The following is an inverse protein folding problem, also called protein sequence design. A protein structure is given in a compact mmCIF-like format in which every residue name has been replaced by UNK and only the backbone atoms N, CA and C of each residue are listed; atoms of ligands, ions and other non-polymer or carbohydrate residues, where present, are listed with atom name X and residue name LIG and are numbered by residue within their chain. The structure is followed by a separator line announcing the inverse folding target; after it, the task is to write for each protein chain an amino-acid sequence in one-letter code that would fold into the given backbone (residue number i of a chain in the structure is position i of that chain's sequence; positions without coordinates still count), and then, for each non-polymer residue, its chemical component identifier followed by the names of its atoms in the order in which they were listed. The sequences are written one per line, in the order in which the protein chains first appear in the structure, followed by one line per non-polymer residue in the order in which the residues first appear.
data_IF_906784578839
#
_entry.id   IF_906784578839
#
_cell.length_a   1.000
_cell.length_b   1.000
_cell.length_c   1.000
_cell.angle_alpha   90.00
_cell.angle_beta   90.00
_cell.angle_gamma   90.00
#
_symmetry.space_group_name_H-M   'P 1'
#
loop_
_entity.id
_entity.type
_entity.pdbx_description
1 polymer ?
#
# COMPACT_ATOMS: atom_id res chain seq x y z
N UNK A 1 5.77 9.28 -24.83
CA UNK A 1 6.31 9.40 -23.49
C UNK A 1 5.93 10.92 -22.63
N UNK A 2 5.20 11.61 -21.97
CA UNK A 2 5.53 12.93 -21.68
C UNK A 2 6.63 12.67 -20.98
N UNK A 3 7.70 14.11 -21.00
CA UNK A 3 8.99 14.61 -20.40
C UNK A 3 7.99 15.57 -19.47
N UNK A 4 8.21 14.64 -18.34
CA UNK A 4 7.56 15.46 -17.19
C UNK A 4 9.15 16.09 -16.79
N UNK A 5 9.45 17.10 -15.99
CA UNK A 5 10.71 17.83 -15.42
C UNK A 5 10.86 17.08 -14.25
N UNK A 6 11.95 16.49 -13.85
CA UNK A 6 11.93 16.03 -12.74
C UNK A 6 11.83 16.58 -10.95
N UNK A 7 12.08 17.86 -11.45
CA UNK A 7 11.73 18.33 -10.04
C UNK A 7 9.91 18.60 -9.83
N UNK A 8 9.11 18.11 -11.05
CA UNK A 8 7.91 18.11 -11.25
C UNK A 8 7.00 16.79 -10.69
N UNK A 9 8.14 15.36 -10.85
CA UNK A 9 7.96 14.28 -10.13
C UNK A 9 7.37 14.02 -8.88
N UNK A 10 7.21 14.82 -8.05
CA UNK A 10 6.05 14.59 -6.46
C UNK A 10 4.74 14.88 -7.10
N UNK A 11 4.19 15.95 -8.02
CA UNK A 11 2.99 15.99 -9.04
C UNK A 11 2.05 14.91 -9.89
N UNK A 12 3.19 13.84 -9.79
CA UNK A 12 2.34 12.47 -10.72
C UNK A 12 2.27 12.47 -9.33
N UNK A 13 0.72 11.33 -9.59
CA UNK A 13 -0.07 10.52 -8.29
C UNK A 13 0.68 9.71 -7.13
N UNK A 14 2.06 10.04 -7.13
CA UNK A 14 2.41 8.47 -6.42
C UNK A 14 3.03 7.36 -6.96
N UNK A 15 3.34 7.32 -8.00
CA UNK A 15 3.85 6.41 -9.17
C UNK A 15 5.88 6.42 -8.12
N UNK A 16 6.08 5.32 -7.30
CA UNK A 16 7.12 5.57 -6.88
C UNK A 16 8.29 5.13 -7.30
N UNK A 17 8.29 4.66 -8.76
CA UNK A 17 8.92 4.05 -9.80
C UNK A 17 9.48 5.45 -10.44
N UNK A 18 8.78 6.68 -10.82
CA UNK A 18 9.04 7.33 -11.22
C UNK A 18 9.73 8.97 -10.11
N UNK A 19 9.79 8.57 -9.22
CA UNK A 19 10.21 9.38 -8.08
C UNK A 19 11.45 9.67 -8.41
N UNK A 20 11.83 10.98 -8.54
CA UNK A 20 13.13 11.54 -8.81
C UNK A 20 14.07 10.77 -7.66
N UNK A 21 13.97 10.38 -5.92
CA UNK A 21 14.45 9.92 -5.23
C UNK A 21 15.38 8.49 -5.79
N UNK A 22 14.54 7.74 -6.63
CA UNK A 22 14.84 6.63 -6.43
C UNK A 22 16.33 6.21 -7.33
N UNK A 23 16.80 7.14 -7.65
CA UNK A 23 18.06 6.82 -8.18
C UNK A 23 19.13 6.84 -6.91
N UNK A 24 18.89 7.31 -6.04
CA UNK A 24 20.11 7.71 -4.68
C UNK A 24 18.80 7.41 -3.43
N UNK A 25 18.24 7.41 -3.29
CA UNK A 25 16.73 6.86 -1.83
C UNK A 25 17.61 5.26 -1.86
N UNK A 26 18.28 4.58 -1.16
CA UNK A 26 18.70 3.52 -0.58
C UNK A 26 17.29 3.10 0.62
N UNK A 27 16.35 3.49 0.63
CA UNK A 27 15.06 3.33 1.56
C UNK A 27 13.93 2.54 0.79
N UNK A 28 13.10 1.65 1.49
CA UNK A 28 11.81 1.66 0.75
C UNK A 28 11.49 2.65 0.46
N UNK A 29 10.49 2.93 -0.45
CA UNK A 29 9.32 3.63 -0.68
C UNK A 29 8.05 3.84 0.51
N UNK A 30 7.95 4.21 1.24
CA UNK A 30 6.69 4.46 2.36
C UNK A 30 5.72 4.26 1.94
N UNK A 31 5.44 5.10 1.01
CA UNK A 31 4.00 4.61 -0.37
C UNK A 31 3.78 3.18 -0.44
N UNK A 32 4.33 2.74 -1.02
CA UNK A 32 4.56 1.78 -1.38
C UNK A 32 4.67 0.36 -0.58
N UNK A 33 5.24 0.43 0.43
CA UNK A 33 5.33 -0.25 1.59
C UNK A 33 3.88 -0.12 2.52
N UNK A 34 2.95 0.95 2.31
CA UNK A 34 1.41 1.10 2.92
C UNK A 34 0.73 0.27 2.08
N UNK A 35 1.01 0.42 0.31
CA UNK A 35 0.48 -0.28 -0.19
C UNK A 35 0.07 -1.76 0.16
N UNK A 36 1.50 -2.22 -0.50
CA UNK A 36 1.98 -3.53 -0.33
C UNK A 36 1.26 -4.61 1.14
N UNK A 37 1.44 -3.54 2.50
CA UNK A 37 1.10 -3.68 3.95
C UNK A 37 -0.67 -3.70 3.57
N UNK A 38 -1.10 -3.11 2.92
CA UNK A 38 -2.64 -3.21 3.02
C UNK A 38 -3.12 -4.05 1.57
N UNK A 39 -2.74 -5.01 1.18
CA UNK A 39 -2.91 -5.97 0.05
C UNK A 39 -2.71 -7.22 0.39
N UNK A 40 -1.43 -6.85 1.58
CA UNK A 40 -1.35 -8.28 2.17
C UNK A 40 -2.46 -8.42 3.35
N UNK A 41 -2.70 -7.67 4.05
CA UNK A 41 -3.58 -7.31 4.86
C UNK A 41 -5.11 -8.15 4.62
N UNK A 42 -5.31 -7.46 3.46
CA UNK A 42 -6.53 -7.72 3.04
C UNK A 42 -6.89 -9.50 2.26
N UNK A 43 -5.93 -9.80 1.41
CA UNK A 43 -5.33 -11.45 1.40
C UNK A 43 -5.59 -12.23 3.03
N UNK A 44 -5.07 -11.85 3.83
CA UNK A 44 -5.09 -12.85 5.51
C UNK A 44 -6.33 -12.03 5.73
N UNK A 45 -6.88 -10.95 5.67
CA UNK A 45 -8.00 -11.15 6.41
C UNK A 45 -9.50 -11.99 5.82
N UNK A 46 -9.23 -12.08 3.96
CA UNK A 46 -10.07 -12.95 3.72
C UNK A 46 -10.00 -14.13 3.87
N UNK A 47 -8.32 -15.04 3.70
CA UNK A 47 -8.37 -16.28 3.99
C UNK A 47 -8.85 -16.78 5.55
N UNK A 48 -8.77 -15.85 6.97
CA UNK A 48 -9.14 -15.68 8.03
C UNK A 48 -10.79 -16.35 7.73
N UNK A 49 -11.52 -15.23 7.56
CA UNK A 49 -13.07 -15.13 7.13
C UNK A 49 -13.13 -16.43 6.54
N UNK A 50 -12.90 -17.01 5.45
CA UNK A 50 -12.89 -18.64 4.84
C UNK A 50 -12.85 -19.31 5.33
N UNK A 51 -11.91 -19.45 6.42
CA UNK A 51 -11.35 -20.10 7.78
C UNK A 51 -12.39 -20.24 8.41
N UNK A 52 -13.06 -19.37 9.24
CA UNK A 52 -13.69 -18.83 10.15
C UNK A 52 -15.56 -18.98 9.97
N UNK A 53 -15.76 -18.75 8.77
CA UNK A 53 -17.03 -18.14 8.30
C UNK A 53 -17.31 -16.98 8.94
N UNK A 54 -16.72 -15.91 8.18
CA UNK A 54 -16.92 -14.71 8.33
C UNK A 54 -16.82 -14.16 10.20
N UNK A 55 -16.14 -14.83 11.28
CA UNK A 55 -15.96 -15.22 12.61
C UNK A 55 -14.87 -13.44 12.68
N UNK A 56 -13.75 -13.92 12.24
CA UNK A 56 -12.96 -12.66 11.94
C UNK A 56 -12.67 -11.15 11.62
N UNK A 57 -13.70 -11.12 10.27
CA UNK A 57 -14.68 -9.92 10.61
C UNK A 57 -15.24 -9.32 11.64
N UNK A 58 -16.19 -9.99 11.91
CA UNK A 58 -17.17 -9.69 13.00
C UNK A 58 -16.10 -9.68 14.24
N UNK A 59 -15.52 -10.23 14.49
CA UNK A 59 -14.41 -10.08 15.78
C UNK A 59 -13.59 -8.66 15.51
N UNK A 60 -13.02 -8.52 14.68
CA UNK A 60 -12.46 -7.37 14.35
C UNK A 60 -13.66 -5.52 14.61
N UNK A 61 -14.53 -5.81 13.66
CA UNK A 61 -15.62 -4.81 13.61
C UNK A 61 -15.65 -4.64 15.59
N UNK A 62 -16.21 -5.59 16.37
CA UNK A 62 -16.67 -4.83 17.84
C UNK A 62 -15.54 -5.01 18.12
N UNK A 63 -14.31 -4.73 17.92
CA UNK A 63 -12.86 -4.01 18.63
C UNK A 63 -12.56 -3.02 18.54
N UNK A 64 -12.96 -2.22 17.14
CA UNK A 64 -12.64 -1.18 16.74
C UNK A 64 -13.87 0.05 17.28
N UNK A 65 -15.08 -0.10 17.86
CA UNK A 65 -16.04 0.46 18.70
C UNK A 65 -16.11 -0.38 20.09
#
# INVERSE_FOLDING_TARGET
MERIQENEQWKLDGDCRKCRRAKYCSKPCTRCKHVDQAEIAGYVAEALNNITGDAYGKIMKSRMY
#
